data_IF_813919835790
#
_entry.id   IF_813919835790
#
_cell.length_a   1.000
_cell.length_b   1.000
_cell.length_c   1.000
_cell.angle_alpha   90.00
_cell.angle_beta   90.00
_cell.angle_gamma   90.00
#
_symmetry.space_group_name_H-M   'P 1'
#
loop_
_entity.id
_entity.type
_entity.pdbx_description
1 polymer ?
#
# COMPACT_ATOMS: atom_id res chain seq x y z
N UNK A 1 40.95 28.22 29.31
CA UNK A 1 40.36 26.73 27.94
C UNK A 1 38.70 26.96 27.59
N UNK A 2 38.71 27.63 28.73
CA UNK A 2 36.91 27.22 28.55
C UNK A 2 36.37 27.90 27.28
N UNK A 3 36.63 28.96 26.68
CA UNK A 3 35.88 30.08 25.47
C UNK A 3 35.81 29.36 24.33
N UNK A 4 36.95 28.27 23.88
CA UNK A 4 36.86 27.80 22.74
C UNK A 4 35.86 26.16 22.39
N UNK A 5 35.51 25.79 23.74
CA UNK A 5 34.82 24.94 23.97
C UNK A 5 33.32 25.37 23.37
N UNK A 6 32.75 26.83 23.74
CA UNK A 6 31.23 27.07 23.73
C UNK A 6 31.22 27.15 22.43
N UNK A 7 32.54 27.66 21.46
CA UNK A 7 32.37 28.23 20.13
C UNK A 7 32.00 27.17 18.94
N UNK A 8 33.09 26.09 19.61
CA UNK A 8 32.73 24.70 19.09
C UNK A 8 31.18 23.72 19.21
N UNK A 9 30.65 24.47 20.50
CA UNK A 9 28.97 24.05 20.46
C UNK A 9 27.85 24.44 19.53
N UNK A 10 28.39 25.96 19.26
CA UNK A 10 26.90 26.71 18.83
C UNK A 10 26.98 26.41 17.22
N UNK A 11 28.26 26.30 17.03
CA UNK A 11 28.73 25.97 15.74
C UNK A 11 28.21 24.23 15.11
N UNK A 12 27.47 23.53 15.59
CA UNK A 12 27.61 22.12 15.77
C UNK A 12 25.95 22.18 15.85
N UNK A 13 25.91 22.98 16.68
CA UNK A 13 23.83 23.15 16.46
C UNK A 13 23.51 24.07 15.26
N UNK A 14 24.25 24.55 14.33
CA UNK A 14 23.86 25.15 13.31
C UNK A 14 24.07 24.32 12.34
N UNK A 15 24.60 23.01 12.36
CA UNK A 15 24.81 22.25 11.03
C UNK A 15 23.27 21.60 11.40
N UNK A 16 22.26 21.67 12.21
CA UNK A 16 21.45 21.38 12.14
C UNK A 16 20.45 21.84 11.36
N UNK A 17 20.82 21.89 9.88
CA UNK A 17 20.24 23.20 9.31
C UNK A 17 18.20 22.59 8.65
N UNK A 18 18.21 23.66 8.58
CA UNK A 18 16.63 23.43 8.46
C UNK A 18 15.78 23.37 7.32
N UNK A 19 16.81 22.23 6.50
CA UNK A 19 16.56 21.20 5.01
C UNK A 19 16.26 20.14 5.21
N UNK A 20 16.87 19.53 6.42
CA UNK A 20 15.57 17.74 6.84
C UNK A 20 14.55 18.27 6.98
N UNK A 21 13.86 19.31 7.30
CA UNK A 21 12.57 19.36 8.28
C UNK A 21 11.70 19.78 6.63
N UNK A 22 12.27 20.57 5.73
CA UNK A 22 11.41 21.09 4.48
C UNK A 22 11.25 20.11 3.06
N UNK A 23 11.83 19.17 2.96
CA UNK A 23 11.86 17.67 2.65
C UNK A 23 11.56 16.60 2.88
N UNK A 24 11.47 16.73 4.21
CA UNK A 24 10.21 15.59 5.23
C UNK A 24 9.09 16.13 5.14
N UNK A 25 8.10 17.54 5.14
CA UNK A 25 7.17 17.90 5.07
C UNK A 25 6.40 17.58 3.11
N UNK A 26 7.58 17.53 2.28
CA UNK A 26 6.99 17.28 0.88
C UNK A 26 6.94 15.94 0.65
N UNK A 27 7.62 15.20 1.44
CA UNK A 27 7.44 13.05 1.16
C UNK A 27 6.29 13.21 1.80
N UNK A 28 5.72 13.67 2.71
CA UNK A 28 4.43 13.22 3.75
C UNK A 28 3.32 13.83 2.59
N UNK A 29 3.33 14.94 2.33
CA UNK A 29 2.18 15.82 1.24
C UNK A 29 2.19 14.69 0.26
N UNK A 30 3.21 14.20 -0.49
CA UNK A 30 3.21 13.34 -1.71
C UNK A 30 2.40 12.23 -1.22
N UNK A 31 2.42 11.72 -0.07
CA UNK A 31 2.25 9.98 0.70
C UNK A 31 0.84 10.46 1.03
N UNK A 32 0.28 11.79 1.29
CA UNK A 32 -1.32 11.61 1.65
C UNK A 32 -2.04 12.12 0.06
N UNK A 33 -1.49 12.65 -1.10
CA UNK A 33 -2.01 12.81 -2.27
C UNK A 33 -1.94 11.46 -3.15
N UNK A 34 -1.12 10.27 -3.18
CA UNK A 34 -1.09 9.47 -3.37
C UNK A 34 -2.45 8.60 -3.23
N UNK A 35 -2.10 8.78 -1.78
CA UNK A 35 -3.23 7.76 -0.61
C UNK A 35 -4.90 8.43 -1.24
N UNK A 36 -4.85 9.71 -1.21
CA UNK A 36 -5.96 10.07 -1.91
C UNK A 36 -6.63 9.38 -3.18
N UNK A 37 -5.82 9.48 -4.27
CA UNK A 37 -5.59 8.99 -5.05
C UNK A 37 -6.24 8.01 -5.51
N UNK A 38 -5.57 6.78 -4.58
CA UNK A 38 -5.79 5.39 -4.46
C UNK A 38 -7.24 5.46 -4.28
N UNK A 39 -8.02 6.17 -2.86
CA UNK A 39 -9.36 6.12 -3.02
C UNK A 39 -9.81 6.43 -3.62
N UNK A 40 -10.13 7.23 -4.43
CA UNK A 40 -10.43 7.98 -5.53
C UNK A 40 -10.60 7.12 -6.95
N UNK A 41 -9.69 6.74 -7.21
CA UNK A 41 -9.37 5.62 -8.50
C UNK A 41 -10.38 4.07 -7.95
N UNK A 42 -9.88 3.71 -6.97
CA UNK A 42 -10.21 2.39 -6.69
C UNK A 42 -11.74 2.36 -6.13
N UNK A 43 -12.71 3.42 -6.41
CA UNK A 43 -13.71 3.83 -5.53
C UNK A 43 -14.72 3.92 -7.66
N UNK A 44 -13.74 4.45 -8.30
CA UNK A 44 -14.52 4.88 -10.10
C UNK A 44 -14.40 2.90 -10.62
N UNK A 45 -13.57 2.23 -9.93
CA UNK A 45 -13.52 1.43 -10.70
C UNK A 45 -12.08 0.96 -11.91
N UNK A 46 -11.16 2.26 -11.61
CA UNK A 46 -9.97 2.21 -12.08
C UNK A 46 -8.93 1.85 -11.16
N UNK A 47 -8.74 0.34 -11.53
CA UNK A 47 -8.35 -0.71 -10.60
C UNK A 47 -6.87 -0.86 -11.31
N UNK A 48 -6.20 -0.10 -12.13
CA UNK A 48 -4.72 0.31 -12.81
C UNK A 48 -4.20 1.13 -12.05
N UNK A 49 -4.94 2.30 -12.32
CA UNK A 49 -4.84 3.80 -11.51
C UNK A 49 -4.17 3.31 -9.79
N UNK A 50 -5.28 2.69 -9.34
CA UNK A 50 -5.45 2.46 -7.81
C UNK A 50 -3.80 1.62 -7.72
N UNK A 51 -4.01 0.57 -8.74
CA UNK A 51 -2.75 -0.57 -8.25
C UNK A 51 -1.08 0.53 -8.24
N UNK A 52 -1.35 1.77 -9.76
CA UNK A 52 0.16 1.84 -8.92
C UNK A 52 -0.22 2.88 -7.96
N UNK A 53 -1.19 3.51 -7.82
CA UNK A 53 -1.12 4.51 -6.32
C UNK A 53 -0.81 3.42 -4.89
N UNK A 54 -0.89 2.14 -5.13
CA UNK A 54 -1.12 1.80 -3.62
C UNK A 54 0.88 0.79 -3.92
N UNK A 55 1.37 0.99 -5.17
CA UNK A 55 2.56 0.00 -5.48
C UNK A 55 3.77 1.81 -5.20
N UNK A 56 3.33 2.89 -5.41
CA UNK A 56 4.03 4.00 -5.34
C UNK A 56 3.87 4.65 -3.42
N UNK A 57 2.77 4.10 -2.90
CA UNK A 57 3.02 4.30 -1.51
C UNK A 57 4.23 3.47 -0.93
N UNK A 58 4.02 2.06 -1.42
CA UNK A 58 4.81 1.02 -0.77
C UNK A 58 6.56 1.14 -1.38
N UNK A 59 6.63 2.32 -2.32
CA UNK A 59 8.41 2.55 -2.62
C UNK A 59 8.79 4.06 -1.90
N UNK A 60 7.38 4.64 -1.53
CA UNK A 60 7.59 5.83 0.01
C UNK A 60 7.99 5.21 1.14
N UNK A 61 7.03 4.12 1.74
CA UNK A 61 6.82 3.22 2.64
C UNK A 61 6.57 1.74 2.36
N UNK A 62 7.85 1.10 2.51
CA UNK A 62 7.93 -0.48 2.31
C UNK A 62 7.19 -1.14 3.58
N UNK A 63 7.29 -0.36 4.29
CA UNK A 63 6.70 -0.93 5.60
C UNK A 63 4.96 -1.03 6.16
N UNK A 64 4.22 -0.09 5.08
CA UNK A 64 2.99 0.17 5.97
C UNK A 64 1.68 -0.76 5.09
N UNK A 65 1.58 -1.49 6.26
CA UNK A 65 0.40 -2.81 5.80
C UNK A 65 -1.20 -1.84 5.21
N UNK A 66 -1.38 -1.28 5.49
CA UNK A 66 -2.50 -0.44 4.61
C UNK A 66 -1.78 -0.22 3.03
N UNK A 67 -0.75 0.75 2.25
CA UNK A 67 -0.56 0.48 1.20
C UNK A 67 -0.48 -1.42 0.87
N UNK A 68 0.33 -2.28 1.56
CA UNK A 68 0.04 -3.13 1.36
C UNK A 68 -1.16 -3.98 0.77
N UNK A 69 -2.27 -3.79 1.92
CA UNK A 69 -3.53 -4.28 1.58
C UNK A 69 -4.39 -3.73 0.49
N UNK A 70 -4.05 -2.04 0.25
CA UNK A 70 -4.21 -1.43 -1.13
C UNK A 70 -3.92 -2.13 -2.24
N UNK A 71 -2.75 -2.29 -2.13
CA UNK A 71 -1.76 -3.10 -3.57
C UNK A 71 -2.80 -4.36 -3.91
N UNK A 72 -2.85 -5.56 -2.72
CA UNK A 72 -3.66 -6.75 -2.62
C UNK A 72 -5.09 -6.60 -3.46
N UNK A 73 -5.96 -5.38 -3.07
CA UNK A 73 -7.16 -5.05 -3.32
C UNK A 73 -6.89 -4.88 -5.12
N UNK A 74 -6.38 -4.14 -5.16
CA UNK A 74 -6.87 -3.93 -6.19
C UNK A 74 -5.64 -4.96 -7.56
N UNK A 75 -4.61 -5.94 -6.99
CA UNK A 75 -3.95 -6.28 -7.66
C UNK A 75 -5.08 -7.42 -8.06
N UNK A 76 -6.35 -7.57 -7.02
CA UNK A 76 -7.29 -9.00 -6.90
C UNK A 76 -7.94 -8.30 -8.09
N UNK A 77 -9.27 -7.56 -8.36
CA UNK A 77 -9.60 -6.67 -9.12
C UNK A 77 -9.40 -7.27 -10.54
N UNK A 78 -7.63 -6.64 -10.66
CA UNK A 78 -7.13 -7.04 -12.01
C UNK A 78 -6.83 -8.25 -12.74
N UNK A 79 -6.83 -9.33 -11.45
CA UNK A 79 -6.27 -10.48 -11.81
C UNK A 79 -5.35 -11.12 -12.00
N UNK A 80 -4.17 -10.11 -11.27
CA UNK A 80 -3.00 -10.19 -10.92
C UNK A 80 -2.55 -10.78 -10.06
N UNK A 81 -1.36 -11.77 -10.72
CA UNK A 81 -1.03 -13.22 -9.38
C UNK A 81 -0.27 -12.57 -8.23
N UNK A 82 -1.53 -12.08 -6.97
CA UNK A 82 -1.08 -11.54 -5.83
C UNK A 82 -0.07 -12.76 -5.09
N UNK A 83 0.45 -14.03 -5.16
CA UNK A 83 1.18 -15.01 -4.48
C UNK A 83 2.94 -13.75 -5.19
N UNK A 84 3.18 -13.25 -6.32
CA UNK A 84 4.45 -12.56 -6.67
C UNK A 84 4.37 -11.36 -6.00
N UNK A 85 3.47 -10.62 -5.60
CA UNK A 85 2.95 -9.05 -4.77
C UNK A 85 3.74 -9.67 -3.24
N UNK A 86 2.74 -10.72 -2.51
CA UNK A 86 3.39 -10.61 -1.58
C UNK A 86 4.81 -11.53 -1.19
N UNK A 87 5.49 -12.50 -2.13
CA UNK A 87 7.02 -12.26 -2.46
C UNK A 87 7.91 -11.29 -2.06
N UNK A 88 7.02 -9.85 -2.96
CA UNK A 88 8.57 -9.01 -3.29
C UNK A 88 7.73 -8.17 -2.32
N UNK A 89 6.45 -7.52 -1.36
CA UNK A 89 6.47 -6.83 -0.44
C UNK A 89 5.96 -7.71 0.90
N UNK A 90 5.69 -8.46 1.09
CA UNK A 90 5.25 -9.00 2.79
C UNK A 90 6.14 -9.33 3.59
N UNK A 91 7.60 -9.43 3.14
CA UNK A 91 8.72 -9.54 3.93
C UNK A 91 9.18 -8.09 4.83
N UNK A 92 8.46 -7.11 3.90
CA UNK A 92 8.92 -5.62 4.58
C UNK A 92 7.97 -5.41 5.05
N UNK A 93 6.43 -4.89 5.09
CA UNK A 93 5.57 -5.28 6.04
C UNK A 93 5.57 -5.01 7.01
N UNK A 94 5.33 -4.09 8.33
CA UNK A 94 5.50 -4.24 9.75
C UNK A 94 4.89 -4.84 10.34
N UNK A 95 4.71 -5.24 11.28
CA UNK A 95 4.17 -6.19 12.16
C UNK A 95 4.13 -5.94 13.55
N UNK A 96 4.62 -4.49 13.95
CA UNK A 96 5.07 -4.11 15.08
C UNK A 96 3.87 -4.06 16.29
N UNK A 97 2.92 -3.82 15.58
CA UNK A 97 1.50 -4.21 16.78
C UNK A 97 0.33 -4.91 16.15
N UNK A 98 -0.71 -5.07 17.13
CA UNK A 98 -1.84 -6.09 16.86
C UNK A 98 -2.53 -5.55 15.55
N UNK A 99 -3.10 -4.04 14.95
CA UNK A 99 -3.39 -3.81 14.02
C UNK A 99 -2.77 -4.07 12.95
N UNK A 100 -1.42 -3.89 12.74
CA UNK A 100 -0.61 -3.92 11.64
C UNK A 100 -0.57 -5.62 11.43
N UNK A 101 -0.54 -6.39 12.46
CA UNK A 101 -0.18 -7.72 11.92
C UNK A 101 -1.98 -8.18 11.43
N UNK A 102 -2.87 -7.66 12.14
CA UNK A 102 -4.37 -7.59 11.54
C UNK A 102 -4.55 -7.13 10.13
N UNK A 103 -4.09 -6.09 9.58
CA UNK A 103 -4.02 -5.77 8.02
C UNK A 103 -3.30 -6.68 7.33
N UNK A 104 -2.32 -6.78 7.87
CA UNK A 104 -1.49 -8.17 6.87
C UNK A 104 -1.79 -9.31 6.88
N UNK A 105 -2.46 -9.67 8.11
CA UNK A 105 -3.43 -11.12 8.23
C UNK A 105 -4.39 -11.06 6.74
N UNK A 106 -4.89 -9.69 7.27
CA UNK A 106 -6.03 -10.13 5.82
C UNK A 106 -5.55 -9.60 4.68
N UNK A 107 -4.68 -9.10 4.09
CA UNK A 107 -4.03 -9.36 3.41
C UNK A 107 -3.87 -10.77 2.36
N UNK A 108 -2.94 -11.19 3.33
CA UNK A 108 -3.35 -12.94 3.09
C UNK A 108 -3.52 -13.73 2.90
N UNK A 109 -5.53 -13.54 3.43
CA UNK A 109 -6.52 -14.11 3.35
C UNK A 109 -7.33 -13.32 2.07
N UNK A 110 -7.07 -12.53 1.65
CA UNK A 110 -7.39 -12.08 0.49
C UNK A 110 -6.84 -12.77 -0.86
N UNK A 111 -5.09 -12.95 -0.70
CA UNK A 111 -4.70 -13.68 -1.74
C UNK A 111 -4.88 -15.20 -1.71
N UNK A 112 -5.31 -15.55 -0.56
CA UNK A 112 -5.47 -17.71 -0.14
C UNK A 112 -6.96 -17.75 -1.05
N UNK A 113 -7.80 -16.27 -0.71
CA UNK A 113 -9.06 -16.71 -1.16
C UNK A 113 -9.88 -16.67 -2.43
N UNK A 114 -10.07 -17.42 -3.33
CA UNK A 114 -10.66 -17.47 -4.85
C UNK A 114 -11.56 -16.48 -4.50
N UNK A 115 -11.08 -15.44 -5.72
CA UNK A 115 -12.32 -14.53 -6.09
C UNK A 115 -13.33 -14.98 -6.22
N UNK A 116 -14.07 -15.33 -5.53
CA UNK A 116 -16.04 -15.92 -6.04
C UNK A 116 -16.55 -15.04 -7.04
N UNK A 117 -15.80 -15.42 -8.13
CA UNK A 117 -16.64 -15.00 -9.53
C UNK A 117 -17.80 -15.37 -9.41
N UNK A 118 -18.66 -14.92 -9.24
CA UNK A 118 -20.15 -15.51 -9.92
C UNK A 118 -19.95 -15.52 -11.86
N UNK A 119 -20.03 -16.97 -11.21
CA UNK A 119 -19.91 -17.33 -13.23
C UNK A 119 -21.42 -17.50 -13.64
N UNK A 120 -21.60 -16.50 -13.97
CA UNK A 120 -23.18 -16.28 -14.28
C UNK A 120 -23.11 -16.94 -15.51
N UNK A 121 -22.01 -17.19 -16.26
CA UNK A 121 -21.72 -18.23 -17.84
C UNK A 121 -23.01 -19.60 -17.68
N UNK A 122 -23.04 -20.24 -16.30
CA UNK A 122 -23.08 -21.30 -15.99
C UNK A 122 -24.68 -21.33 -15.51
N UNK A 123 -25.48 -20.15 -15.43
CA UNK A 123 -26.48 -20.17 -14.92
C UNK A 123 -27.66 -20.55 -16.12
N UNK A 124 -27.40 -19.99 -17.46
CA UNK A 124 -27.84 -19.72 -18.36
C UNK A 124 -28.41 -21.59 -19.26
N UNK A 125 -27.70 -22.58 -18.61
CA UNK A 125 -27.88 -23.70 -19.99
C UNK A 125 -28.58 -25.10 -18.71
N UNK A 126 -29.23 -24.55 -17.81
CA UNK A 126 -30.04 -25.27 -16.59
C UNK A 126 -31.49 -25.28 -17.27
N UNK A 127 -31.86 -24.86 -18.25
CA UNK A 127 -33.37 -24.46 -18.41
C UNK A 127 -33.42 -25.01 -19.97
N UNK A 128 -32.89 -25.56 -20.78
CA UNK A 128 -33.01 -25.75 -21.94
C UNK A 128 -33.05 -27.23 -22.21
N UNK A 129 -32.98 -28.17 -20.99
CA UNK A 129 -33.03 -29.47 -21.15
C UNK A 129 -34.48 -29.99 -20.53
N UNK A 130 -35.35 -29.17 -20.06
CA UNK A 130 -36.77 -29.55 -20.16
C UNK A 130 -37.71 -28.82 -21.87
N UNK A 131 -37.24 -29.80 -22.54
CA UNK A 131 -37.77 -30.23 -23.58
C UNK A 131 -37.92 -31.58 -24.21
N UNK A 132 -38.53 -32.38 -24.16
CA UNK A 132 -39.56 -33.58 -24.45
C UNK A 132 -40.06 -34.08 -23.54
#
# INVERSE_FOLDING_TARGET
MNKFYIFVSVVLIALCSPTTFAKDKGIVDEYQIIKANYVVQFKEGNYEEAYKAAENLLHIDPTDPVAYLKLIMAARELGIDMKVIRHNFAPWVSESNMKEQELKLIADMLIESPRVGLNLKNIGDTHSNLKK
#
